data_IF_502793394340
#
_entry.id   IF_502793394340
#
_cell.length_a   1.000
_cell.length_b   1.000
_cell.length_c   1.000
_cell.angle_alpha   90.00
_cell.angle_beta   90.00
_cell.angle_gamma   90.00
#
_symmetry.space_group_name_H-M   'P 1'
#
loop_
_entity.id
_entity.type
_entity.pdbx_description
1 polymer ?
#
# COMPACT_ATOMS: atom_id res chain seq x y z
N UNK A 1 16.29 -4.88 13.90
CA UNK A 1 14.91 -4.40 14.27
C UNK A 1 14.43 -4.62 12.78
N UNK A 2 13.33 -5.09 12.88
CA UNK A 2 12.57 -4.99 11.75
C UNK A 2 11.06 -4.21 11.62
N UNK A 3 10.52 -3.62 11.08
CA UNK A 3 9.50 -3.00 10.97
C UNK A 3 8.45 -3.14 10.04
N UNK A 4 6.97 -3.85 10.55
CA UNK A 4 5.68 -3.12 9.32
C UNK A 4 5.32 -2.09 9.62
N UNK A 5 4.64 -1.76 8.33
CA UNK A 5 3.66 -0.43 8.33
C UNK A 5 2.52 -1.31 7.86
N UNK A 6 1.39 -1.38 8.54
CA UNK A 6 0.05 -1.74 7.51
C UNK A 6 -0.69 -0.43 7.13
N UNK A 7 -1.23 -0.48 6.13
CA UNK A 7 -2.38 0.68 5.50
C UNK A 7 -3.38 0.26 5.55
N UNK A 8 -4.66 0.76 6.30
CA UNK A 8 -5.83 0.40 5.86
C UNK A 8 -6.87 1.80 5.05
N UNK A 9 -7.27 1.51 4.10
CA UNK A 9 -7.84 2.61 3.72
C UNK A 9 -9.34 2.72 4.11
N UNK A 10 -9.75 4.43 4.43
CA UNK A 10 -10.59 4.62 4.87
C UNK A 10 -11.47 4.21 6.43
N UNK A 11 -9.72 3.60 6.75
CA UNK A 11 -10.26 3.35 8.67
C UNK A 11 -9.92 3.96 9.35
N UNK A 12 -10.94 4.83 9.67
CA UNK A 12 -11.06 5.74 10.48
C UNK A 12 -11.47 5.24 12.08
N UNK A 13 -10.87 5.59 13.55
CA UNK A 13 -11.71 4.85 14.60
C UNK A 13 -13.29 5.10 14.53
N UNK A 14 -14.15 5.67 14.31
CA UNK A 14 -15.63 5.83 14.28
C UNK A 14 -16.42 4.33 14.31
N UNK A 15 -15.86 3.66 13.04
CA UNK A 15 -16.15 2.28 13.11
C UNK A 15 -15.56 1.29 13.74
N UNK A 16 -14.27 1.64 13.94
CA UNK A 16 -13.08 0.04 14.46
C UNK A 16 -13.53 0.09 15.75
N UNK A 17 -14.07 1.50 16.65
CA UNK A 17 -14.20 1.35 18.55
C UNK A 17 -15.09 0.54 18.25
N UNK A 18 -16.93 0.25 18.04
CA UNK A 18 -17.94 -0.13 18.59
C UNK A 18 -17.31 -2.11 18.08
N UNK A 19 -16.31 -2.37 17.39
CA UNK A 19 -16.15 -3.53 17.00
C UNK A 19 -15.35 -3.83 17.75
N UNK A 20 -14.30 -3.54 17.96
CA UNK A 20 -13.38 -3.44 19.04
C UNK A 20 -14.13 -3.57 20.84
N UNK A 21 -15.05 -3.01 21.14
CA UNK A 21 -15.77 -3.24 22.44
C UNK A 21 -16.61 -4.33 22.09
N UNK A 22 -16.87 -5.17 20.98
CA UNK A 22 -17.73 -6.30 20.79
C UNK A 22 -17.03 -6.82 20.57
N UNK A 23 -15.91 -7.21 21.10
CA UNK A 23 -14.90 -8.54 20.30
C UNK A 23 -14.53 -8.61 19.16
N UNK A 24 -15.21 -8.24 18.38
CA UNK A 24 -15.10 -8.70 16.75
C UNK A 24 -14.07 -8.52 15.97
N UNK A 25 -13.34 -7.39 16.57
CA UNK A 25 -11.79 -7.69 15.96
C UNK A 25 -10.33 -7.50 17.09
N UNK A 26 -10.32 -9.01 17.07
CA UNK A 26 -9.20 -9.43 18.29
C UNK A 26 -7.53 -8.53 18.28
N UNK A 27 -6.82 -8.45 16.60
CA UNK A 27 -5.54 -8.02 16.48
C UNK A 27 -6.15 -6.25 16.47
N UNK A 28 -6.99 -5.58 16.47
CA UNK A 28 -7.07 -4.49 16.90
C UNK A 28 -7.07 -3.87 18.06
N UNK A 29 -7.76 -5.17 18.65
CA UNK A 29 -8.18 -4.94 20.62
C UNK A 29 -6.55 -5.64 21.17
N UNK A 30 -5.77 -5.81 20.55
CA UNK A 30 -4.54 -5.67 20.46
C UNK A 30 -3.90 -4.72 20.68
N UNK A 31 -3.82 -4.19 19.20
CA UNK A 31 -3.16 -2.93 18.92
C UNK A 31 -3.37 -1.49 20.04
N UNK A 32 -4.87 -1.45 20.58
CA UNK A 32 -5.34 -0.80 21.15
C UNK A 32 -5.12 -0.73 22.58
N UNK A 33 -4.84 -2.34 23.43
CA UNK A 33 -4.05 -2.15 24.11
C UNK A 33 -3.14 -2.07 25.01
N UNK A 34 -1.99 -2.25 24.08
CA UNK A 34 -0.44 -2.49 24.06
C UNK A 34 0.04 -1.67 23.71
N UNK A 35 -0.27 -0.89 22.45
CA UNK A 35 0.34 0.07 21.87
C UNK A 35 -0.03 1.46 21.93
N UNK A 36 0.61 2.06 21.04
CA UNK A 36 0.30 3.55 20.78
C UNK A 36 -0.51 4.09 19.91
N UNK A 37 -1.92 5.14 20.27
CA UNK A 37 -2.97 5.10 19.44
C UNK A 37 -3.44 6.94 19.58
N UNK A 38 -3.95 7.60 18.81
CA UNK A 38 -4.17 8.87 18.27
C UNK A 38 -4.87 8.96 17.13
N UNK A 39 -5.73 10.63 17.13
CA UNK A 39 -6.33 10.63 15.77
C UNK A 39 -5.23 11.51 14.71
N UNK A 40 -4.88 11.38 14.13
CA UNK A 40 -4.37 12.00 12.82
C UNK A 40 -5.32 12.39 11.71
N UNK A 41 -5.08 13.92 11.38
CA UNK A 41 -5.22 14.54 10.49
C UNK A 41 -4.78 14.27 9.28
N UNK A 42 -6.11 13.45 8.13
CA UNK A 42 -5.43 13.77 7.00
C UNK A 42 -5.00 14.72 5.54
N UNK A 43 -4.60 14.30 4.58
CA UNK A 43 -4.55 15.64 3.80
C UNK A 43 -5.60 15.94 3.50
N UNK A 44 -5.54 17.31 2.72
CA UNK A 44 -6.32 18.09 2.09
C UNK A 44 -6.06 18.69 0.21
N UNK A 45 -6.74 17.26 -0.83
CA UNK A 45 -8.09 16.63 -0.25
C UNK A 45 -7.82 15.24 0.10
N UNK A 46 -9.10 14.89 1.01
CA UNK A 46 -9.13 13.33 1.08
C UNK A 46 -9.22 12.42 0.14
N UNK A 47 -8.44 12.05 -0.43
CA UNK A 47 -8.74 11.11 -1.37
C UNK A 47 -7.00 10.77 -1.52
N UNK A 48 -7.39 8.79 -1.54
CA UNK A 48 -6.52 8.00 -1.49
C UNK A 48 -5.00 8.07 -2.13
N UNK A 49 -4.88 8.86 -3.41
CA UNK A 49 -3.53 8.66 -4.23
C UNK A 49 -2.45 10.07 -3.18
N UNK A 50 -3.22 11.02 -2.98
CA UNK A 50 -2.66 12.34 -2.81
C UNK A 50 -2.44 11.99 -0.74
N UNK A 51 -3.42 11.17 0.06
CA UNK A 51 -3.05 10.48 1.28
C UNK A 51 -1.87 9.88 1.31
N UNK A 52 -1.78 8.63 0.39
CA UNK A 52 -1.07 7.98 0.77
C UNK A 52 0.87 8.41 0.01
N UNK A 53 0.29 9.12 -0.91
CA UNK A 53 1.41 9.86 -1.36
C UNK A 53 2.31 10.42 -0.24
N UNK A 54 1.59 11.73 0.41
CA UNK A 54 1.85 12.24 1.64
C UNK A 54 2.58 11.59 2.51
N UNK A 55 2.02 10.14 3.07
CA UNK A 55 2.12 9.38 3.86
C UNK A 55 3.83 9.13 3.79
N UNK A 56 4.26 8.97 2.27
CA UNK A 56 4.96 8.09 2.13
C UNK A 56 6.48 8.89 1.75
N UNK A 57 6.17 10.01 0.80
CA UNK A 57 7.34 11.45 0.90
C UNK A 57 7.38 11.86 1.74
N UNK A 58 6.05 12.11 3.07
CA UNK A 58 6.59 13.37 4.07
C UNK A 58 6.23 15.00 2.90
N UNK A 59 5.05 14.72 1.91
CA UNK A 59 5.13 16.13 1.49
C UNK A 59 3.03 16.46 1.11
N UNK A 60 2.60 17.10 1.36
CA UNK A 60 1.29 17.52 0.73
C UNK A 60 1.02 17.69 -0.18
N UNK A 61 -0.38 17.68 -0.81
CA UNK A 61 -0.77 17.99 -2.22
C UNK A 61 -0.17 18.97 -2.91
N UNK A 62 -0.15 19.92 -2.28
CA UNK A 62 0.50 21.39 -2.69
C UNK A 62 1.94 21.24 -3.15
N UNK A 63 2.81 20.70 -2.21
CA UNK A 63 4.03 20.37 -3.03
C UNK A 63 4.34 18.73 -3.98
N UNK A 64 3.50 17.96 -4.07
CA UNK A 64 3.29 16.83 -5.01
C UNK A 64 2.70 17.90 -6.21
N UNK A 65 2.11 18.57 -6.14
CA UNK A 65 0.97 19.19 -7.33
C UNK A 65 -0.33 18.51 -7.53
N UNK A 66 -0.43 17.42 -6.87
CA UNK A 66 -1.36 15.95 -6.96
C UNK A 66 -2.21 16.38 -6.07
N UNK A 67 -3.87 16.11 -6.80
CA UNK A 67 -4.90 16.73 -6.02
C UNK A 67 -6.31 15.68 -5.91
N UNK A 68 -5.51 14.45 -7.28
CA UNK A 68 -6.88 13.46 -7.00
C UNK A 68 -5.60 12.50 -7.71
N UNK A 69 -5.81 11.63 -8.85
CA UNK A 69 -5.10 10.77 -9.65
C UNK A 69 -4.50 11.37 -10.74
N UNK A 70 -4.41 12.83 -10.48
CA UNK A 70 -4.03 13.76 -11.30
C UNK A 70 -3.00 14.71 -11.01
N UNK A 71 -2.12 15.79 -11.90
CA UNK A 71 -1.61 16.66 -11.48
C UNK A 71 -1.91 17.76 -12.45
N UNK A 72 -2.30 19.17 -11.89
CA UNK A 72 -2.45 20.22 -12.86
C UNK A 72 -1.72 20.19 -13.12
N UNK A 73 -1.35 21.05 -14.60
CA UNK A 73 -0.21 21.89 -15.68
C UNK A 73 -0.73 22.99 -15.56
N UNK A 74 -0.33 23.53 -14.39
CA UNK A 74 -0.67 25.33 -14.67
C UNK A 74 0.04 26.01 -16.18
N UNK A 75 1.48 25.76 -16.64
CA UNK A 75 1.59 26.19 -17.85
C UNK A 75 0.92 25.94 -19.12
N UNK A 76 0.29 24.69 -19.42
CA UNK A 76 -0.55 24.49 -20.12
C UNK A 76 -2.07 24.51 -19.90
N UNK A 77 -2.48 24.88 -18.66
CA UNK A 77 -4.34 24.83 -18.36
C UNK A 77 -4.74 23.41 -18.66
N UNK A 78 -4.03 22.10 -18.59
CA UNK A 78 -4.03 21.09 -17.99
C UNK A 78 -4.54 19.95 -17.21
N UNK A 79 -5.15 19.03 -17.24
CA UNK A 79 -5.05 18.16 -16.02
C UNK A 79 -4.51 16.90 -16.82
N UNK A 80 -3.26 16.08 -15.77
CA UNK A 80 -2.53 15.42 -16.42
C UNK A 80 -2.83 14.01 -15.39
N UNK A 81 -2.89 12.75 -15.77
CA UNK A 81 -2.47 11.70 -15.07
C UNK A 81 -1.01 11.58 -14.52
N UNK A 82 -1.11 11.19 -13.50
CA UNK A 82 0.02 10.70 -12.73
C UNK A 82 0.30 9.12 -12.66
N UNK A 83 1.76 8.83 -12.52
CA UNK A 83 2.26 7.47 -11.86
C UNK A 83 3.16 7.57 -11.29
N UNK A 84 3.99 6.35 -10.93
CA UNK A 84 5.04 6.93 -9.72
C UNK A 84 6.27 7.65 -10.51
N UNK A 85 5.92 7.83 -11.44
CA UNK A 85 7.51 8.72 -12.27
C UNK A 85 7.13 10.31 -12.04
N UNK A 86 6.09 10.45 -11.73
CA UNK A 86 5.80 12.04 -12.18
C UNK A 86 5.75 12.64 -10.54
N UNK A 87 6.26 12.20 -9.90
CA UNK A 87 6.43 12.18 -8.14
C UNK A 87 7.67 12.96 -7.71
N UNK A 88 8.00 14.22 -7.79
CA UNK A 88 9.16 14.91 -7.14
C UNK A 88 9.64 14.50 -6.01
N UNK A 89 10.56 13.71 -5.81
CA UNK A 89 11.65 13.29 -4.31
C UNK A 89 11.67 11.83 -4.22
N UNK A 90 11.61 11.43 -2.70
CA UNK A 90 11.90 10.37 -2.53
C UNK A 90 10.62 9.73 -1.53
N UNK A 91 10.13 8.62 -1.66
CA UNK A 91 9.45 7.84 -0.86
C UNK A 91 10.53 7.54 0.29
N UNK A 92 10.00 7.41 1.44
CA UNK A 92 10.85 6.47 2.68
C UNK A 92 11.58 5.36 2.28
N UNK A 93 10.98 4.51 1.62
CA UNK A 93 11.55 3.14 0.88
C UNK A 93 12.76 3.17 0.04
N UNK A 94 12.26 4.41 -0.59
CA UNK A 94 13.63 4.73 -1.97
C UNK A 94 14.95 5.25 -0.62
N UNK A 95 14.89 6.03 0.41
CA UNK A 95 16.08 6.45 1.29
C UNK A 95 16.36 5.31 1.68
N UNK A 96 15.60 4.58 2.72
CA UNK A 96 16.11 3.31 3.05
C UNK A 96 16.58 1.84 1.90
N UNK A 97 16.04 2.10 0.81
CA UNK A 97 17.06 1.02 -0.09
C UNK A 97 18.57 1.81 -0.61
N UNK A 98 18.57 2.89 -0.28
CA UNK A 98 19.96 3.72 -0.86
C UNK A 98 20.31 3.46 0.69
N UNK A 99 20.32 3.43 1.72
CA UNK A 99 20.68 2.73 2.97
C UNK A 99 21.45 1.54 3.03
N UNK A 100 20.83 0.92 2.35
CA UNK A 100 20.90 -0.96 2.31
C UNK A 100 20.34 -1.52 3.04
N UNK A 101 19.28 -0.78 3.53
CA UNK A 101 17.74 -1.61 4.71
C UNK A 101 17.25 -2.48 3.42
N UNK A 102 16.69 -3.74 4.15
CA UNK A 102 16.07 -3.94 2.65
C UNK A 102 14.21 -3.61 3.13
N UNK A 103 14.09 -3.89 1.68
CA UNK A 103 12.41 -3.32 1.49
C UNK A 103 11.63 -4.05 1.04
N UNK A 104 10.29 -4.23 1.35
CA UNK A 104 9.18 -5.34 0.86
C UNK A 104 7.98 -4.07 0.95
N UNK A 105 7.55 -4.11 -0.32
CA UNK A 105 6.23 -2.66 -0.74
C UNK A 105 5.29 -3.81 -1.46
N UNK A 106 3.94 -3.96 -0.51
CA UNK A 106 2.62 -4.54 -1.48
C UNK A 106 1.51 -3.85 -1.61
N UNK A 107 1.38 -3.49 -3.34
CA UNK A 107 -0.16 -2.85 -3.11
C UNK A 107 0.25 -1.16 -2.81
N UNK A 108 0.85 -0.36 -2.47
CA UNK A 108 0.91 1.21 -2.53
C UNK A 108 0.93 1.82 -3.29
N UNK A 109 -0.19 2.48 -3.58
CA UNK A 109 -0.92 3.10 -3.91
C UNK A 109 -0.04 4.18 -5.17
N UNK A 110 -0.01 4.34 -6.16
CA UNK A 110 0.78 4.64 -7.79
C UNK A 110 1.92 4.89 -7.01
N UNK A 111 2.51 3.75 -7.07
CA UNK A 111 3.72 2.57 -7.45
C UNK A 111 4.36 2.19 -9.10
N UNK A 112 3.04 2.17 -9.92
CA UNK A 112 3.66 1.79 -11.23
C UNK A 112 3.88 2.70 -11.79
N UNK A 113 4.53 2.46 -12.44
CA UNK A 113 5.66 1.25 -12.63
C UNK A 113 6.53 0.93 -11.28
N UNK A 114 7.13 0.06 -11.15
CA UNK A 114 7.54 -0.33 -9.77
C UNK A 114 8.96 0.13 -9.99
N UNK A 115 9.47 1.62 -8.51
CA UNK A 115 10.97 1.70 -9.01
C UNK A 115 11.58 0.45 -8.57
N UNK A 116 13.28 0.70 -9.31
CA UNK A 116 13.99 -0.19 -8.56
C UNK A 116 14.21 0.06 -6.87
N UNK A 117 14.17 -0.97 -6.19
CA UNK A 117 14.48 -0.72 -4.67
C UNK A 117 15.14 -2.00 -3.87
N UNK A 118 15.79 -1.97 -2.89
CA UNK A 118 16.40 -3.21 -2.24
C UNK A 118 16.16 -3.92 -1.76
N UNK A 119 14.89 -5.12 -2.97
CA UNK A 119 13.86 -5.39 -2.04
C UNK A 119 13.42 -5.71 -3.36
N UNK A 120 11.77 -5.72 -2.87
CA UNK A 120 10.51 -6.37 -3.44
C UNK A 120 9.77 -4.93 -3.38
N UNK A 121 9.12 -4.53 -4.77
CA UNK A 121 7.67 -3.97 -5.11
C UNK A 121 6.63 -4.56 -5.88
N UNK A 122 6.02 -4.75 -5.69
CA UNK A 122 4.48 -5.20 -6.18
C UNK A 122 3.94 -3.84 -6.05
N UNK A 123 3.54 -2.98 -7.33
CA UNK A 123 3.19 -1.81 -7.43
C UNK A 123 1.61 -1.82 -6.95
N UNK A 124 1.09 -1.21 -6.58
CA UNK A 124 -0.01 -0.36 -6.29
C UNK A 124 -0.68 0.06 -7.46
N UNK A 125 -2.57 0.26 -7.35
CA UNK A 125 -3.16 0.83 -7.86
C UNK A 125 -2.65 2.59 -8.36
N UNK A 126 -3.07 3.01 -9.76
CA UNK A 126 -3.52 2.25 -10.70
C UNK A 126 -2.23 1.90 -11.25
N UNK A 127 -2.67 0.81 -12.22
CA UNK A 127 -1.63 -0.28 -13.12
C UNK A 127 -1.89 -0.10 -14.14
N UNK A 128 -0.54 0.01 -15.00
CA UNK A 128 -1.42 0.07 -16.59
C UNK A 128 -0.33 -0.61 -17.53
N UNK A 129 -0.27 -1.19 -18.76
CA UNK A 129 0.75 -1.92 -19.53
C UNK A 129 1.66 -2.17 -19.01
N UNK A 130 2.00 -3.41 -19.01
CA UNK A 130 3.74 -3.85 -18.29
C UNK A 130 3.96 -4.50 -16.96
N UNK A 131 5.04 -4.46 -16.67
CA UNK A 131 5.58 -4.81 -15.46
C UNK A 131 5.86 -4.15 -14.06
N UNK A 132 5.17 -5.01 -13.28
CA UNK A 132 4.10 -4.08 -12.29
C UNK A 132 5.13 -4.65 -10.87
N UNK A 133 6.04 -5.50 -10.88
CA UNK A 133 6.94 -5.88 -9.91
C UNK A 133 7.85 -5.64 -10.44
N UNK A 134 8.90 -5.35 -9.30
CA UNK A 134 10.18 -5.22 -9.27
C UNK A 134 11.09 -6.10 -7.87
N UNK A 135 11.75 -6.39 -7.94
CA UNK A 135 12.44 -7.36 -9.70
C UNK A 135 11.76 -7.84 -10.48
N UNK A 136 11.45 -8.18 -11.53
CA UNK A 136 10.63 -8.47 -12.69
C UNK A 136 10.86 -10.10 -12.36
N UNK A 137 11.79 -10.56 -12.01
CA UNK A 137 12.09 -11.98 -11.94
C UNK A 137 11.18 -12.51 -10.79
N UNK A 138 10.71 -11.47 -9.92
CA UNK A 138 10.03 -11.96 -8.85
C UNK A 138 8.95 -11.88 -9.27
N UNK A 139 8.25 -12.13 -10.56
CA UNK A 139 6.79 -11.91 -11.03
C UNK A 139 6.59 -13.79 -10.27
N UNK A 140 7.75 -14.36 -11.30
CA UNK A 140 7.09 -15.84 -11.58
C UNK A 140 7.16 -16.65 -9.83
N UNK A 141 7.67 -15.30 -8.71
CA UNK A 141 7.41 -16.13 -7.21
C UNK A 141 6.13 -15.99 -6.87
N UNK A 142 4.88 -14.78 -7.56
CA UNK A 142 4.33 -14.35 -7.15
C UNK A 142 2.92 -15.65 -6.83
N UNK A 143 1.91 -15.83 -6.08
CA UNK A 143 1.52 -16.84 -5.76
C UNK A 143 0.11 -16.97 -6.60
N UNK A 144 -0.25 -17.98 -7.39
CA UNK A 144 -1.16 -17.72 -8.53
C UNK A 144 -2.67 -17.36 -7.78
N UNK A 145 -3.08 -17.58 -6.40
CA UNK A 145 -3.91 -16.73 -5.81
C UNK A 145 -4.12 -15.45 -5.89
N UNK A 146 -2.57 -14.81 -5.92
CA UNK A 146 -2.70 -13.34 -5.79
C UNK A 146 -3.23 -12.65 -6.47
N UNK A 147 -4.34 -12.00 -6.35
CA UNK A 147 -4.87 -11.49 -6.86
C UNK A 147 -4.47 -9.50 -7.20
N UNK A 148 -4.03 -9.36 -9.09
CA UNK A 148 -3.07 -8.80 -9.47
C UNK A 148 -4.42 -7.32 -9.22
N UNK A 149 -5.13 -7.27 -9.78
CA UNK A 149 -6.12 -6.04 -10.40
C UNK A 149 -7.29 -6.45 -9.94
N UNK A 150 -7.59 -6.06 -8.76
CA UNK A 150 -8.82 -6.36 -8.09
C UNK A 150 -9.17 -4.93 -7.66
N UNK A 151 -10.28 -3.60 -7.71
CA UNK A 151 -10.77 -3.54 -6.93
C UNK A 151 -12.62 -3.71 -6.45
N UNK A 152 -12.58 -4.01 -5.15
CA UNK A 152 -14.12 -4.45 -5.04
C UNK A 152 -14.94 -3.55 -4.32
N UNK A 153 -15.65 -2.72 -5.11
CA UNK A 153 -16.65 -1.87 -4.56
C UNK A 153 -18.34 -2.22 -4.39
N UNK A 154 -18.80 -1.96 -3.39
CA UNK A 154 -19.90 -2.17 -3.09
C UNK A 154 -20.63 -0.81 -3.92
N UNK A 155 -20.86 -1.34 -5.30
CA UNK A 155 -21.78 -0.22 -6.29
C UNK A 155 -23.24 -0.73 -6.27
N UNK A 156 -24.12 -0.59 -6.95
CA UNK A 156 -25.36 -0.47 -7.14
C UNK A 156 -25.19 -1.76 -7.86
N UNK A 157 -24.94 -2.31 -8.74
CA UNK A 157 -25.28 -3.42 -9.70
C UNK A 157 -24.29 -4.57 -9.09
N UNK A 158 -23.33 -4.85 -8.21
CA UNK A 158 -22.68 -5.59 -7.75
C UNK A 158 -23.48 -6.73 -6.62
N UNK A 159 -23.19 -7.58 -7.02
CA UNK A 159 -23.87 -9.10 -5.79
C UNK A 159 -22.92 -8.90 -4.91
N UNK A 160 -23.29 -8.72 -3.20
CA UNK A 160 -22.95 -8.53 -2.40
C UNK A 160 -21.89 -9.69 -1.56
N UNK A 161 -22.44 -10.94 -1.59
CA UNK A 161 -21.53 -12.00 -1.47
C UNK A 161 -20.66 -12.18 -2.66
N UNK A 162 -20.71 -11.25 -3.85
CA UNK A 162 -19.16 -11.71 -4.71
C UNK A 162 -18.22 -10.55 -4.21
N UNK A 163 -18.43 -9.16 -3.77
CA UNK A 163 -17.83 -8.16 -3.44
C UNK A 163 -17.49 -8.97 -2.46
N UNK A 164 -18.09 -9.16 -1.32
CA UNK A 164 -17.65 -9.25 -0.01
C UNK A 164 -16.49 -11.01 -0.39
N UNK A 165 -16.84 -11.78 -0.80
CA UNK A 165 -15.86 -13.02 -1.08
C UNK A 165 -14.19 -12.16 -1.52
N UNK A 166 -14.68 -11.21 -2.71
CA UNK A 166 -13.72 -10.57 -3.52
C UNK A 166 -12.53 -9.96 -2.23
N UNK A 167 -13.47 -9.32 -1.74
CA UNK A 167 -12.52 -8.22 -0.68
C UNK A 167 -11.69 -9.46 0.19
N UNK A 168 -12.01 -10.37 0.77
CA UNK A 168 -11.74 -11.53 1.58
C UNK A 168 -10.66 -11.95 0.81
N UNK A 169 -10.58 -12.43 -0.25
CA UNK A 169 -9.21 -13.47 -0.72
C UNK A 169 -8.47 -12.07 -1.37
N UNK A 170 -8.74 -10.95 -1.70
CA UNK A 170 -7.62 -9.78 -1.54
C UNK A 170 -7.00 -9.88 -0.34
N UNK A 171 -7.29 -9.25 0.87
CA UNK A 171 -6.88 -9.21 1.60
C UNK A 171 -6.37 -10.39 2.35
N UNK A 172 -6.70 -11.75 1.82
CA UNK A 172 -5.70 -12.92 3.02
C UNK A 172 -4.38 -12.98 1.69
N UNK A 173 -4.53 -12.74 0.20
CA UNK A 173 -3.46 -12.52 -0.58
C UNK A 173 -2.33 -11.61 -0.06
N UNK A 174 -3.18 -10.78 0.43
CA UNK A 174 -1.71 -9.81 0.74
C UNK A 174 -1.13 -10.17 1.77
N UNK A 175 -1.68 -10.48 2.92
CA UNK A 175 -1.13 -10.98 4.38
C UNK A 175 0.02 -11.80 4.13
N UNK A 176 -1.08 -13.12 3.39
CA UNK A 176 0.08 -14.18 2.83
C UNK A 176 1.22 -13.80 2.30
N UNK A 177 1.22 -13.02 1.27
CA UNK A 177 2.60 -12.19 0.48
C UNK A 177 3.37 -11.47 1.40
N UNK A 178 2.89 -11.06 2.60
CA UNK A 178 3.90 -10.35 3.53
C UNK A 178 4.42 -11.08 4.29
N UNK A 179 3.72 -12.32 4.94
CA UNK A 179 4.54 -13.23 5.65
C UNK A 179 5.61 -13.95 4.68
N UNK A 180 5.54 -13.87 3.34
CA UNK A 180 6.39 -15.09 2.54
C UNK A 180 7.22 -13.68 2.83
N UNK A 181 7.50 -12.58 2.24
CA UNK A 181 8.18 -11.02 2.30
C UNK A 181 9.13 -10.79 3.54
N UNK A 182 8.30 -11.33 4.39
CA UNK A 182 8.59 -11.02 6.51
C UNK A 182 9.65 -12.06 6.60
N UNK A 183 9.39 -13.85 6.48
CA UNK A 183 10.34 -14.83 6.51
C UNK A 183 11.71 -15.58 5.56
N UNK A 184 12.18 -14.67 6.61
CA UNK A 184 13.74 -15.34 5.30
C UNK A 184 14.06 -16.49 5.62
N UNK A 185 13.32 -17.65 5.90
CA UNK A 185 13.14 -19.05 5.16
C UNK A 185 12.40 -19.28 3.96
N UNK A 186 11.78 -18.82 3.44
CA UNK A 186 10.44 -18.74 2.37
C UNK A 186 10.53 -18.84 1.38
N UNK A 187 11.92 -18.28 0.57
CA UNK A 187 12.44 -18.06 -0.58
C UNK A 187 13.55 -17.62 -0.57
N UNK A 188 13.64 -17.80 -2.16
CA UNK A 188 15.21 -17.39 -2.57
C UNK A 188 15.66 -16.22 -2.85
N UNK A 189 14.80 -15.36 -1.96
CA UNK A 189 15.02 -14.04 -1.48
C UNK A 189 15.50 -13.92 0.10
N UNK A 190 16.48 -14.38 -0.04
CA UNK A 190 17.25 -14.89 1.67
C UNK A 190 17.72 -13.81 2.33
N UNK A 191 17.40 -12.53 2.24
CA UNK A 191 17.66 -11.06 2.54
C UNK A 191 16.98 -10.25 3.46
N UNK A 192 16.03 -10.95 4.14
CA UNK A 192 15.21 -10.08 5.33
C UNK A 192 16.25 -10.31 6.55
N UNK A 193 17.27 -9.29 6.55
CA UNK A 193 17.67 -9.31 7.68
C UNK A 193 17.48 -8.01 8.58
N UNK A 194 18.37 -8.27 9.42
CA UNK A 194 17.41 -7.12 10.83
C UNK A 194 17.13 -5.79 10.51
N UNK A 195 17.49 -5.29 9.33
CA UNK A 195 17.46 -4.05 8.77
C UNK A 195 15.86 -3.89 7.42
N UNK A 196 15.03 -4.74 7.84
CA UNK A 196 14.00 -5.14 6.77
C UNK A 196 12.65 -3.94 7.49
N UNK A 197 12.27 -3.40 6.60
CA UNK A 197 10.93 -2.38 6.96
C UNK A 197 10.37 -2.72 5.56
N UNK A 198 8.82 -2.97 5.97
CA UNK A 198 7.65 -4.00 5.47
C UNK A 198 6.11 -2.90 5.24
N UNK A 199 5.75 -2.70 4.04
CA UNK A 199 4.63 -1.69 3.89
C UNK A 199 3.75 -2.28 3.25
N UNK A 200 2.25 -2.81 3.70
CA UNK A 200 1.17 -3.68 3.01
C UNK A 200 0.24 -2.33 3.25
N UNK A 201 -0.42 -2.47 1.89
CA UNK A 201 -1.77 -2.52 1.78
C UNK A 201 -2.85 -3.41 2.00
N UNK A 202 -4.16 -3.02 2.95
CA UNK A 202 -5.21 -3.83 2.40
C UNK A 202 -5.94 -3.21 2.47
N UNK A 203 -6.95 -2.98 1.31
CA UNK A 203 -8.10 -2.43 0.69
C UNK A 203 -9.28 -3.43 1.38
N UNK A 204 -10.41 -2.40 1.51
CA UNK A 204 -11.76 -3.18 2.62
C UNK A 204 -12.90 -3.38 1.51
#
# INVERSE_FOLDING_TARGET
>A
MKVVVIGIDGATWDPILPYIEKNMLPGYSKFWNEGLHGALISTIPYITQPGWKAYSMGKNPGKMGVYFWSRIDWKNFAIKNINSLGFDGKDYWDILSEKKYTVAIIDMPSTYPPKKVNGVMLSGFPKGDGTWVYPENFQDQIPQDYVKDSIHLFTKDEDPEVTMSGIEKDIKSRFDMAERLWDPESGPYQRCDERTTFSLLVEP
#
